data_IF_483165341798
#
_entry.id   IF_483165341798
#
_cell.length_a   1.000
_cell.length_b   1.000
_cell.length_c   1.000
_cell.angle_alpha   90.00
_cell.angle_beta   90.00
_cell.angle_gamma   90.00
#
_symmetry.space_group_name_H-M   'P 1'
#
loop_
_entity.id
_entity.type
_entity.pdbx_description
1 polymer ?
#
# COMPACT_ATOMS: atom_id res chain seq x y z
N UNK A 1 12.94 -4.99 0.34
CA UNK A 1 12.69 -6.13 -0.28
C UNK A 1 11.86 -5.49 -1.52
N UNK A 2 12.83 -6.06 -2.56
CA UNK A 2 12.56 -5.52 -4.31
C UNK A 2 12.22 -6.45 -5.22
N UNK A 3 11.01 -6.35 -5.64
CA UNK A 3 10.91 -7.64 -6.54
C UNK A 3 10.55 -7.62 -8.08
N UNK A 4 10.99 -7.64 -8.36
CA UNK A 4 11.33 -7.85 -9.87
C UNK A 4 10.40 -8.36 -10.96
N UNK A 5 9.53 -7.81 -11.62
CA UNK A 5 8.52 -9.05 -12.23
C UNK A 5 8.81 -9.10 -13.64
N UNK A 6 8.98 -10.53 -14.00
CA UNK A 6 8.70 -10.76 -15.24
C UNK A 6 7.63 -10.80 -16.43
N UNK A 7 8.05 -10.28 -17.17
CA UNK A 7 6.69 -11.03 -18.65
C UNK A 7 6.27 -12.56 -18.58
N UNK A 8 5.13 -12.68 -18.55
CA UNK A 8 4.31 -13.93 -18.77
C UNK A 8 4.00 -14.07 -17.03
N UNK A 9 4.34 -15.29 -16.78
CA UNK A 9 3.59 -15.96 -15.10
C UNK A 9 4.92 -15.63 -14.11
N UNK A 10 4.60 -15.34 -12.42
CA UNK A 10 5.08 -14.75 -11.38
C UNK A 10 4.52 -15.55 -10.23
N UNK A 11 5.95 -16.28 -10.02
CA UNK A 11 4.81 -16.98 -8.42
C UNK A 11 5.70 -16.78 -7.22
N UNK A 12 4.99 -15.77 -6.51
CA UNK A 12 5.12 -15.79 -5.12
C UNK A 12 5.03 -16.20 -3.86
N UNK A 13 5.88 -17.21 -3.88
CA UNK A 13 6.14 -18.39 -2.56
C UNK A 13 6.59 -17.76 -1.15
N UNK A 14 6.11 -18.56 -0.20
CA UNK A 14 6.68 -18.40 1.29
C UNK A 14 6.00 -18.70 2.30
N UNK A 15 5.87 -18.50 3.16
CA UNK A 15 5.35 -19.13 4.56
C UNK A 15 4.21 -18.13 4.84
N UNK A 16 3.23 -18.98 5.56
CA UNK A 16 1.96 -17.94 6.10
C UNK A 16 2.46 -16.41 6.86
N UNK A 17 2.43 -15.60 6.63
CA UNK A 17 2.29 -14.25 7.42
C UNK A 17 4.14 -13.82 7.20
N UNK A 18 4.43 -14.58 5.38
CA UNK A 18 5.75 -13.71 5.30
C UNK A 18 5.60 -12.28 4.19
N UNK A 19 3.79 -12.33 4.03
CA UNK A 19 3.79 -10.73 3.61
C UNK A 19 3.52 -11.18 2.12
N UNK A 20 2.91 -12.28 1.43
CA UNK A 20 2.71 -12.78 0.09
C UNK A 20 1.39 -11.88 -0.37
N UNK A 21 0.23 -12.07 0.61
CA UNK A 21 -0.48 -11.12 0.48
C UNK A 21 -0.61 -9.50 0.27
N UNK A 22 -0.05 -8.96 1.40
CA UNK A 22 0.41 -7.40 1.56
C UNK A 22 0.95 -7.17 0.42
N UNK A 23 2.30 -7.88 -0.48
CA UNK A 23 2.41 -7.40 -1.89
C UNK A 23 1.51 -7.55 -2.85
N UNK A 24 0.46 -8.26 -2.98
CA UNK A 24 -0.54 -8.25 -4.00
C UNK A 24 -1.88 -6.90 -3.50
N UNK A 25 -1.81 -6.87 -1.84
CA UNK A 25 -2.92 -5.42 -1.67
C UNK A 25 -1.89 -4.23 -1.60
N UNK A 26 -0.79 -4.31 -1.77
CA UNK A 26 0.13 -2.91 -1.55
C UNK A 26 0.03 -2.53 -3.20
N UNK A 27 0.13 -3.22 -4.20
CA UNK A 27 0.17 -2.97 -5.28
C UNK A 27 -1.54 -2.43 -5.88
N UNK A 28 -2.77 -3.46 -5.41
CA UNK A 28 -3.80 -3.18 -5.37
C UNK A 28 -4.26 -1.67 -5.08
N UNK A 29 -3.78 -1.01 -3.85
CA UNK A 29 -4.01 0.57 -3.24
C UNK A 29 -3.37 1.05 -3.63
N UNK A 30 -2.04 0.80 -4.39
CA UNK A 30 -1.18 1.54 -5.43
C UNK A 30 -1.96 1.88 -6.94
N UNK A 31 -1.93 1.17 -7.60
CA UNK A 31 -3.05 1.40 -9.04
C UNK A 31 -4.39 1.99 -8.47
N UNK A 32 -4.68 1.40 -7.56
CA UNK A 32 -6.38 2.26 -7.43
C UNK A 32 -5.86 3.71 -7.14
N UNK A 33 -5.02 4.61 -7.29
CA UNK A 33 -4.61 5.61 -7.64
C UNK A 33 -4.86 6.41 -8.70
N UNK A 34 -5.00 5.33 -9.81
CA UNK A 34 -5.00 5.94 -10.78
C UNK A 34 -6.60 6.47 -11.23
N UNK A 35 -8.00 5.36 -10.83
CA UNK A 35 -9.15 5.50 -10.70
C UNK A 35 -9.42 6.84 -10.36
N UNK A 36 -9.06 7.75 -8.89
CA UNK A 36 -9.80 7.82 -8.11
C UNK A 36 -10.80 9.44 -8.95
N UNK A 37 -10.34 9.73 -10.18
CA UNK A 37 -11.66 10.66 -10.77
C UNK A 37 -12.26 10.13 -11.61
N UNK A 38 -12.63 8.51 -12.25
CA UNK A 38 -12.81 7.85 -12.64
C UNK A 38 -14.28 8.01 -12.11
N UNK A 39 -15.51 8.50 -12.88
CA UNK A 39 -16.80 8.26 -12.35
C UNK A 39 -17.36 6.97 -12.22
N UNK A 40 -17.70 6.40 -11.07
CA UNK A 40 -18.79 5.06 -10.96
C UNK A 40 -17.59 4.07 -10.24
N UNK A 41 -16.07 4.97 -10.24
CA UNK A 41 -15.15 3.30 -10.20
C UNK A 41 -14.85 3.66 -7.92
N UNK A 42 -14.96 2.65 -7.47
CA UNK A 42 -14.37 2.70 -6.35
C UNK A 42 -12.89 2.05 -6.33
N UNK A 43 -12.07 2.79 -5.44
CA UNK A 43 -10.60 2.45 -5.01
C UNK A 43 -10.48 2.05 -4.23
N UNK A 44 -9.68 0.79 -4.03
CA UNK A 44 -8.76 0.46 -2.63
C UNK A 44 -8.12 1.31 -1.95
N UNK A 45 -8.72 0.76 -0.84
CA UNK A 45 -7.94 1.94 0.37
C UNK A 45 -6.99 1.58 1.16
N UNK A 46 -5.94 1.77 2.08
CA UNK A 46 -5.33 1.42 2.78
C UNK A 46 -6.35 1.68 4.15
N UNK A 47 -6.75 -0.02 5.20
CA UNK A 47 -7.52 0.14 6.03
C UNK A 47 -6.62 -0.02 6.98
N UNK A 48 -7.05 -1.00 8.47
CA UNK A 48 -6.53 -0.59 9.58
C UNK A 48 -5.44 -2.28 9.57
N UNK A 49 -6.14 -2.94 9.08
CA UNK A 49 -5.86 -4.89 8.43
C UNK A 49 -4.33 -4.13 8.05
N UNK A 50 -4.44 -3.86 6.78
CA UNK A 50 -3.43 -3.43 6.01
C UNK A 50 -1.79 -2.50 6.58
N UNK A 51 -2.03 -2.24 8.01
CA UNK A 51 -1.27 -1.33 8.85
C UNK A 51 -0.56 -2.66 9.79
N UNK A 52 0.82 -2.78 9.28
CA UNK A 52 2.11 -3.57 9.49
C UNK A 52 1.52 -3.21 11.30
N UNK A 53 2.05 -4.86 12.35
CA UNK A 53 1.88 -4.57 13.78
C UNK A 53 3.00 -5.43 14.43
N UNK A 54 3.25 -4.51 15.68
CA UNK A 54 4.70 -5.77 16.15
C UNK A 54 3.62 -5.80 17.74
N UNK A 55 3.97 -6.98 18.07
CA UNK A 55 3.35 -7.23 20.03
C UNK A 55 4.59 -6.73 20.40
N UNK A 56 4.71 -6.21 21.16
CA UNK A 56 5.86 -5.77 22.25
C UNK A 56 5.23 -5.93 23.64
N UNK A 57 6.08 -7.08 24.22
CA UNK A 57 5.87 -7.28 25.54
C UNK A 57 6.19 -6.41 26.01
N UNK A 58 5.09 -6.04 27.80
CA UNK A 58 5.05 -4.86 28.73
C UNK A 58 5.21 -5.58 30.17
N UNK A 59 6.08 -5.49 30.92
CA UNK A 59 6.14 -6.19 31.52
C UNK A 59 6.26 -7.89 31.70
N UNK A 60 5.85 -8.24 32.87
CA UNK A 60 5.87 -10.12 32.68
C UNK A 60 4.57 -10.25 32.36
N UNK A 61 3.33 -9.86 31.93
CA UNK A 61 2.68 -11.01 31.36
C UNK A 61 1.51 -10.36 30.11
N UNK A 62 2.07 -9.02 30.41
CA UNK A 62 1.19 -7.88 29.39
C UNK A 62 2.08 -7.99 27.99
N UNK A 63 1.00 -7.85 27.04
CA UNK A 63 1.60 -7.22 25.71
C UNK A 63 1.31 -6.30 24.88
N UNK A 64 1.31 -5.13 24.26
CA UNK A 64 1.16 -3.86 23.75
C UNK A 64 1.34 -3.85 22.38
N UNK A 65 0.01 -3.73 21.21
CA UNK A 65 0.47 -3.36 20.08
C UNK A 65 1.42 -1.93 19.24
N UNK A 66 1.66 -2.43 18.80
CA UNK A 66 2.43 -1.31 18.14
C UNK A 66 2.38 -1.56 16.50
N UNK A 67 1.89 -0.29 16.10
CA UNK A 67 1.46 0.14 14.77
C UNK A 67 2.67 0.87 14.02
N UNK A 68 2.71 0.32 12.99
CA UNK A 68 3.76 0.60 11.89
C UNK A 68 3.47 2.18 10.97
N UNK A 69 3.45 3.01 11.13
CA UNK A 69 2.67 4.58 10.60
C UNK A 69 3.95 5.66 10.28
N UNK A 70 3.49 6.34 9.39
CA UNK A 70 2.66 6.14 8.27
C UNK A 70 2.82 5.06 7.76
N UNK A 71 1.72 4.64 6.29
CA UNK A 71 1.56 4.00 5.68
C UNK A 71 1.62 4.09 4.39
N UNK A 72 2.61 3.72 3.47
CA UNK A 72 2.48 4.66 1.94
C UNK A 72 2.00 3.38 0.77
N UNK A 73 1.30 3.36 -0.03
CA UNK A 73 1.69 2.55 -1.22
C UNK A 73 1.07 3.72 -2.37
N UNK A 74 2.41 3.28 -3.08
CA UNK A 74 2.16 4.19 -4.44
C UNK A 74 3.16 3.71 -5.36
N UNK A 75 2.89 4.34 -6.71
CA UNK A 75 3.34 3.52 -7.85
C UNK A 75 3.87 4.94 -8.75
N UNK A 76 4.97 4.97 -9.70
CA UNK A 76 5.23 5.51 -10.70
C UNK A 76 4.83 5.37 -12.22
N UNK A 77 4.17 5.92 -12.77
CA UNK A 77 3.87 5.33 -14.19
C UNK A 77 4.69 6.34 -15.19
N UNK A 78 5.56 5.84 -15.40
CA UNK A 78 6.15 6.34 -16.68
C UNK A 78 5.59 5.94 -18.53
N UNK A 79 5.25 7.07 -19.05
CA UNK A 79 4.83 7.21 -20.39
C UNK A 79 5.68 7.58 -21.26
N UNK A 80 6.61 8.13 -21.29
CA UNK A 80 7.78 8.72 -21.57
C UNK A 80 9.03 8.87 -21.01
N UNK A 81 10.50 9.13 -21.41
CA UNK A 81 11.37 9.29 -20.43
C UNK A 81 11.05 10.63 -19.61
N UNK A 82 10.42 11.73 -20.43
CA UNK A 82 10.36 12.96 -19.98
C UNK A 82 8.76 12.96 -19.16
N UNK A 83 7.96 12.03 -19.35
CA UNK A 83 6.89 12.48 -18.63
C UNK A 83 6.49 10.98 -17.78
N UNK A 84 6.70 11.30 -16.27
CA UNK A 84 6.07 10.11 -15.34
C UNK A 84 5.76 11.04 -14.40
N UNK A 85 4.54 10.18 -13.64
CA UNK A 85 3.56 10.72 -12.67
C UNK A 85 3.63 9.50 -11.64
N UNK A 86 3.96 10.08 -10.60
CA UNK A 86 4.10 9.05 -9.13
C UNK A 86 3.10 9.67 -8.10
N UNK A 87 2.62 8.83 -7.56
CA UNK A 87 1.46 9.65 -6.67
C UNK A 87 1.68 8.18 -5.15
N UNK A 88 1.40 8.69 -4.45
CA UNK A 88 1.25 7.61 -3.38
C UNK A 88 0.27 7.88 -2.63
N UNK A 89 -0.76 6.53 -2.30
CA UNK A 89 -1.90 6.91 -1.16
C UNK A 89 -1.31 6.47 0.57
N UNK A 90 -1.62 7.47 0.97
CA UNK A 90 -0.87 7.69 2.67
C UNK A 90 -2.33 7.16 3.65
N UNK A 91 -1.71 6.45 4.74
CA UNK A 91 -2.43 6.46 6.15
C UNK A 91 -1.80 6.58 7.02
N UNK A 92 -1.80 8.24 7.28
CA UNK A 92 -0.94 8.15 8.63
C UNK A 92 -1.07 8.41 9.41
N UNK A 93 -2.10 7.13 9.94
CA UNK A 93 -2.35 6.90 11.78
C UNK A 93 -3.39 5.47 11.34
N UNK A 94 -3.17 4.74 12.14
CA UNK A 94 -4.20 3.59 12.16
C UNK A 94 -5.47 3.97 12.19
N UNK A 95 -5.73 5.31 13.10
CA UNK A 95 -6.74 5.31 13.63
C UNK A 95 -7.65 6.36 12.81
N UNK A 96 -7.01 6.51 11.78
CA UNK A 96 -7.65 7.52 10.93
C UNK A 96 -8.65 6.74 10.04
N UNK A 97 -9.80 7.07 9.41
CA UNK A 97 -11.41 6.66 9.37
C UNK A 97 -10.66 6.43 7.07
N UNK A 98 -9.75 7.67 6.90
CA UNK A 98 -9.52 8.02 5.50
C UNK A 98 -8.31 7.70 5.00
N UNK A 99 -7.89 7.60 3.97
CA UNK A 99 -6.36 8.24 3.41
C UNK A 99 -6.30 9.11 2.51
N UNK A 100 -5.32 10.00 2.32
CA UNK A 100 -4.77 10.90 1.62
C UNK A 100 -4.18 9.96 0.21
N UNK A 101 -4.15 11.02 -0.75
CA UNK A 101 -3.10 11.17 -1.81
C UNK A 101 -2.62 12.33 -2.27
N UNK A 102 -1.10 12.00 -2.53
CA UNK A 102 -0.30 13.56 -2.12
C UNK A 102 -0.68 13.94 -3.45
N UNK A 103 -0.30 13.27 -4.74
CA UNK A 103 -0.01 13.90 -5.80
C UNK A 103 -1.49 13.08 -6.90
N UNK A 104 -2.79 14.19 -7.36
CA UNK A 104 -3.38 13.43 -8.53
C UNK A 104 -2.81 13.77 -9.89
N UNK A 105 -2.26 14.56 -10.16
CA UNK A 105 -1.53 14.55 -11.33
C UNK A 105 -1.71 13.57 -13.00
N UNK A 106 -1.38 12.22 -12.04
CA UNK A 106 -2.11 11.42 -12.81
C UNK A 106 -3.43 10.67 -12.97
N UNK A 107 -4.49 11.62 -12.51
CA UNK A 107 -6.31 11.63 -13.07
C UNK A 107 -6.59 12.50 -13.45
N UNK A 108 -5.73 13.16 -14.30
CA UNK A 108 -6.25 14.49 -14.88
C UNK A 108 -6.34 14.16 -16.35
#
# INVERSE_FOLDING_TARGET
MDIDLKPGVNLIIGDNGAGKTSVLEGIAVALGGLFVNVAGVSTKNIVKDDVCMRIKPVGDSSTAIEYYEPVLAGCTLRITEEQNFTWNRIKEEVSATHTKIDDKNVCV
#
